data_IF_604490790606
#
_entry.id   IF_604490790606
#
_cell.length_a   1.000
_cell.length_b   1.000
_cell.length_c   1.000
_cell.angle_alpha   90.00
_cell.angle_beta   90.00
_cell.angle_gamma   90.00
#
_symmetry.space_group_name_H-M   'P 1'
#
loop_
_entity.id
_entity.type
_entity.pdbx_description
1 polymer ?
#
# COMPACT_ATOMS: atom_id res chain seq x y z
N UNK A 1 40.83 -31.76 4.05
CA UNK A 1 39.48 -31.66 3.97
C UNK A 1 39.43 -30.08 4.84
N UNK A 2 38.54 -29.84 3.76
CA UNK A 2 39.22 -27.93 3.96
C UNK A 2 37.58 -28.02 4.26
N UNK A 3 37.51 -26.97 5.52
CA UNK A 3 36.30 -26.56 6.06
C UNK A 3 35.42 -25.30 5.11
N UNK A 4 34.63 -25.68 4.34
CA UNK A 4 33.81 -24.79 3.25
C UNK A 4 33.62 -23.14 4.76
N UNK A 5 34.03 -22.29 4.63
CA UNK A 5 33.55 -21.08 5.26
C UNK A 5 32.30 -20.52 4.48
N UNK A 6 31.33 -19.90 5.23
CA UNK A 6 29.97 -19.75 4.50
C UNK A 6 30.66 -18.77 3.97
N UNK A 7 29.89 -18.78 2.15
CA UNK A 7 30.59 -17.85 1.48
C UNK A 7 29.23 -16.27 1.66
N UNK A 8 29.62 -15.11 1.59
CA UNK A 8 29.39 -14.19 1.92
C UNK A 8 27.81 -13.68 1.33
N UNK A 9 27.69 -14.39 0.98
CA UNK A 9 26.00 -14.08 0.26
C UNK A 9 24.81 -14.57 1.51
N UNK A 10 25.16 -15.10 2.44
CA UNK A 10 24.28 -15.76 3.52
C UNK A 10 24.09 -14.70 4.94
N UNK A 11 24.45 -13.58 4.53
CA UNK A 11 24.33 -12.17 5.27
C UNK A 11 23.16 -11.12 5.12
N UNK A 12 22.79 -11.67 4.41
CA UNK A 12 21.05 -10.86 3.95
C UNK A 12 20.08 -10.99 5.32
N UNK A 13 20.10 -11.29 6.39
CA UNK A 13 19.06 -10.72 7.24
C UNK A 13 19.18 -9.76 7.00
N UNK A 14 17.82 -9.38 6.27
CA UNK A 14 17.41 -7.79 6.25
C UNK A 14 17.35 -7.23 7.79
N UNK A 15 18.28 -6.19 8.35
CA UNK A 15 17.68 -6.21 9.53
C UNK A 15 16.78 -5.06 9.14
N UNK A 16 15.59 -4.85 9.16
CA UNK A 16 14.42 -4.27 9.60
C UNK A 16 14.57 -2.40 9.39
N UNK A 17 14.26 -1.91 8.39
CA UNK A 17 14.54 -0.43 7.77
C UNK A 17 13.49 0.09 8.77
N UNK A 18 14.60 0.77 10.28
CA UNK A 18 13.53 1.68 10.45
C UNK A 18 12.22 1.87 11.75
N UNK A 19 12.74 1.11 12.63
CA UNK A 19 11.65 1.41 13.87
C UNK A 19 10.34 0.15 13.64
N UNK A 20 10.01 0.19 12.78
CA UNK A 20 8.57 -0.87 12.43
C UNK A 20 8.43 -1.59 13.24
N UNK A 21 7.74 -1.48 14.33
CA UNK A 21 7.01 -2.22 15.11
C UNK A 21 6.08 -2.75 14.92
N UNK A 22 5.56 -4.62 14.45
CA UNK A 22 4.19 -4.94 13.56
C UNK A 22 3.34 -4.66 14.78
N UNK A 23 3.52 -4.94 16.07
CA UNK A 23 2.75 -5.06 17.25
C UNK A 23 2.28 -3.54 17.39
N UNK A 24 3.07 -2.41 16.93
CA UNK A 24 2.34 -1.37 16.93
C UNK A 24 1.21 -0.85 16.19
N UNK A 25 1.74 -1.20 14.63
CA UNK A 25 0.81 -1.15 13.50
C UNK A 25 -0.48 -1.91 13.64
N UNK A 26 -0.25 -2.89 14.37
CA UNK A 26 -1.75 -3.97 14.58
C UNK A 26 -2.28 -3.23 16.12
N UNK A 27 -1.92 -2.45 16.59
CA UNK A 27 -2.39 -1.86 17.26
C UNK A 27 -2.83 -0.15 17.05
N UNK A 28 -2.71 0.15 16.06
CA UNK A 28 -2.72 1.91 15.41
C UNK A 28 -4.26 1.21 14.71
N UNK A 29 -4.40 0.20 14.24
CA UNK A 29 -5.30 -0.63 12.92
C UNK A 29 -6.75 -0.39 13.13
N UNK A 30 -7.33 -0.62 14.48
CA UNK A 30 -8.99 -0.55 14.85
C UNK A 30 -8.97 1.07 15.01
N UNK A 31 -7.96 1.84 15.41
CA UNK A 31 -8.02 3.18 15.19
C UNK A 31 -8.49 4.22 14.24
N UNK A 32 -7.44 3.68 12.99
CA UNK A 32 -7.25 4.32 12.00
C UNK A 32 -8.74 3.84 10.75
N UNK A 33 -9.22 2.08 11.12
CA UNK A 33 -10.54 2.35 11.00
C UNK A 33 -11.95 2.99 10.95
N UNK A 34 -11.80 3.13 12.67
CA UNK A 34 -12.63 4.05 13.42
C UNK A 34 -12.59 5.31 12.68
N UNK A 35 -11.54 6.17 12.73
CA UNK A 35 -11.04 7.20 12.14
C UNK A 35 -11.66 7.54 10.69
N UNK A 36 -11.65 6.78 9.61
CA UNK A 36 -11.98 6.18 8.85
C UNK A 36 -13.55 6.48 8.24
N UNK A 37 -14.30 5.28 9.59
CA UNK A 37 -15.58 5.15 9.19
C UNK A 37 -16.23 6.71 9.68
N UNK A 38 -15.49 7.47 10.75
CA UNK A 38 -16.04 8.60 10.86
C UNK A 38 -15.90 10.20 9.87
N UNK A 39 -14.95 10.28 9.51
CA UNK A 39 -13.97 11.39 8.72
C UNK A 39 -13.72 11.36 7.36
N UNK A 40 -13.58 9.89 6.82
CA UNK A 40 -12.87 9.42 5.63
C UNK A 40 -14.39 9.56 4.88
N UNK A 41 -13.59 10.03 3.37
CA UNK A 41 -14.55 10.03 1.85
C UNK A 41 -15.55 8.57 1.60
N UNK A 42 -16.79 9.14 1.12
CA UNK A 42 -17.40 7.81 0.74
C UNK A 42 -17.15 7.28 -0.83
N UNK A 43 -16.39 8.49 -1.39
CA UNK A 43 -16.11 8.38 -2.72
C UNK A 43 -14.63 7.48 -2.54
N UNK A 44 -14.05 7.03 -3.87
CA UNK A 44 -13.10 6.44 -4.33
C UNK A 44 -12.68 5.32 -3.62
N UNK A 45 -11.16 4.94 -3.02
CA UNK A 45 -10.78 3.93 -2.00
C UNK A 45 -11.04 3.77 -1.07
N UNK A 46 -11.25 4.67 -0.48
CA UNK A 46 -11.33 5.24 1.19
C UNK A 46 -12.31 4.51 1.97
N UNK A 47 -13.51 4.08 1.45
CA UNK A 47 -14.50 2.79 2.35
C UNK A 47 -13.72 1.16 1.75
N UNK A 48 -12.74 0.99 1.00
CA UNK A 48 -12.25 -0.27 0.82
C UNK A 48 -11.02 -0.64 1.87
N UNK A 49 -10.44 0.49 2.08
CA UNK A 49 -9.46 0.34 3.69
C UNK A 49 -10.10 -0.59 4.94
N UNK A 50 -11.56 -0.37 4.98
CA UNK A 50 -12.33 -1.37 5.97
C UNK A 50 -12.18 -2.55 5.19
N UNK A 51 -12.49 -3.07 4.20
CA UNK A 51 -12.27 -4.08 3.45
C UNK A 51 -10.73 -4.89 3.54
N UNK A 52 -9.72 -4.27 2.93
CA UNK A 52 -8.48 -4.51 3.05
C UNK A 52 -8.12 -4.62 4.83
N UNK A 53 -8.24 -4.68 5.31
CA UNK A 53 -7.91 -4.79 6.84
C UNK A 53 -9.27 -5.99 7.04
N UNK A 54 -9.92 -5.89 7.47
CA UNK A 54 -11.43 -6.96 7.67
C UNK A 54 -11.06 -8.18 7.06
N UNK A 55 -10.69 -8.09 6.03
CA UNK A 55 -11.41 -9.60 4.68
C UNK A 55 -12.74 -9.62 4.29
N UNK A 56 -13.96 -8.53 5.34
CA UNK A 56 -15.28 -8.51 5.30
C UNK A 56 -15.72 -7.79 4.47
N UNK A 57 -16.57 -8.18 3.30
CA UNK A 57 -17.42 -7.45 2.60
C UNK A 57 -17.47 -6.11 2.88
N UNK A 58 -17.71 -4.95 3.08
CA UNK A 58 -18.53 -3.46 3.13
C UNK A 58 -20.19 -3.46 2.94
N UNK A 59 -20.76 -2.94 3.59
CA UNK A 59 -22.18 -2.46 3.16
C UNK A 59 -21.92 -1.50 2.14
N UNK A 60 -22.86 -1.44 1.06
CA UNK A 60 -23.15 -0.14 -0.01
C UNK A 60 -21.59 -0.05 -0.61
N UNK A 61 -21.25 -0.85 -1.45
CA UNK A 61 -20.36 -0.61 -2.08
C UNK A 61 -20.87 0.08 -3.89
N UNK A 62 -20.09 0.78 -4.41
CA UNK A 62 -20.93 1.36 -5.62
C UNK A 62 -19.98 0.21 -6.53
N UNK A 63 -20.31 0.07 -8.01
CA UNK A 63 -19.97 -0.49 -9.10
C UNK A 63 -18.19 -0.44 -9.04
N UNK A 64 -17.88 1.18 -8.70
CA UNK A 64 -16.52 1.60 -8.86
C UNK A 64 -15.72 0.82 -7.87
N UNK A 65 -16.15 0.94 -6.42
CA UNK A 65 -15.42 0.14 -5.50
C UNK A 65 -15.67 -1.53 -5.21
N UNK A 66 -16.57 -2.32 -5.90
CA UNK A 66 -16.58 -3.32 -6.48
C UNK A 66 -15.44 -3.79 -7.42
N UNK A 67 -15.43 -3.43 -8.63
CA UNK A 67 -14.26 -3.49 -9.44
C UNK A 67 -12.94 -2.85 -9.27
N UNK A 68 -12.74 -2.10 -8.22
CA UNK A 68 -11.56 -1.68 -8.05
C UNK A 68 -10.92 -2.87 -7.03
N UNK A 69 -11.76 -3.35 -5.87
CA UNK A 69 -11.40 -4.65 -4.96
C UNK A 69 -11.02 -5.98 -6.08
N UNK A 70 -11.64 -6.37 -6.82
CA UNK A 70 -11.13 -7.38 -7.72
C UNK A 70 -9.32 -7.31 -8.04
N UNK A 71 -9.41 -6.30 -8.32
CA UNK A 71 -7.75 -5.98 -8.72
C UNK A 71 -6.82 -5.86 -7.46
N UNK A 72 -7.63 -4.82 -6.36
CA UNK A 72 -6.70 -5.06 -4.92
C UNK A 72 -6.77 -6.28 -4.40
N UNK A 73 -7.46 -7.31 -4.48
CA UNK A 73 -7.40 -8.30 -3.87
C UNK A 73 -6.52 -9.53 -4.17
N UNK A 74 -6.58 -9.55 -5.64
CA UNK A 74 -5.76 -10.14 -6.25
C UNK A 74 -4.20 -9.66 -5.96
N UNK A 75 -4.14 -8.68 -6.42
CA UNK A 75 -2.62 -7.58 -5.68
C UNK A 75 -2.14 -7.83 -4.23
N UNK A 76 -3.80 -7.98 -3.07
CA UNK A 76 -2.99 -8.28 -1.77
C UNK A 76 -2.19 -9.46 -1.74
N UNK A 77 -3.34 -10.92 -2.08
CA UNK A 77 -2.80 -12.09 -2.38
C UNK A 77 -1.01 -12.03 -3.13
N UNK A 78 -1.02 -11.71 -4.34
CA UNK A 78 0.54 -11.73 -5.11
C UNK A 78 1.52 -10.71 -4.26
N UNK A 79 1.25 -9.74 -3.33
CA UNK A 79 2.03 -9.08 -2.46
C UNK A 79 2.45 -10.39 -1.29
N UNK A 80 1.36 -10.73 -0.50
CA UNK A 80 1.43 -11.22 0.49
C UNK A 80 2.79 -12.68 0.33
N UNK A 81 2.25 -13.40 -1.21
CA UNK A 81 3.06 -14.53 -1.54
C UNK A 81 4.53 -14.04 -1.76
N UNK A 82 4.68 -13.02 -2.64
CA UNK A 82 6.18 -12.51 -2.21
C UNK A 82 6.66 -12.11 -1.72
N UNK A 83 6.08 -11.76 -0.19
CA UNK A 83 6.58 -11.40 1.20
C UNK A 83 7.14 -12.64 1.70
N UNK A 84 6.21 -13.60 1.29
CA UNK A 84 6.23 -14.61 2.41
C UNK A 84 7.25 -16.10 1.50
N UNK A 85 7.06 -15.95 0.51
CA UNK A 85 7.73 -17.57 -0.37
C UNK A 85 8.90 -16.93 -1.07
N UNK A 86 9.13 -15.63 -1.08
CA UNK A 86 10.23 -14.94 -1.98
C UNK A 86 10.49 -15.80 -3.36
N UNK A 87 9.42 -15.20 -4.64
CA UNK A 87 8.78 -16.31 -5.58
C UNK A 87 8.94 -15.42 -6.39
N UNK A 88 8.81 -15.89 -7.83
CA UNK A 88 8.87 -15.35 -8.81
C UNK A 88 7.14 -16.04 -9.91
N UNK A 89 6.04 -15.16 -8.67
CA UNK A 89 4.95 -14.83 -9.48
C UNK A 89 4.53 -14.09 -10.55
N UNK A 90 4.32 -14.09 -11.30
CA UNK A 90 3.48 -13.09 -12.41
C UNK A 90 2.66 -12.08 -11.35
N UNK A 91 2.72 -10.95 -12.05
CA UNK A 91 1.80 -9.73 -11.71
C UNK A 91 0.78 -10.19 -11.68
N UNK A 92 -0.58 -9.84 -10.83
CA UNK A 92 -1.77 -10.24 -11.15
C UNK A 92 -2.30 -9.38 -12.37
N UNK A 93 -2.85 -9.65 -13.71
CA UNK A 93 -3.44 -9.41 -14.89
C UNK A 93 -4.75 -8.38 -14.03
N UNK A 94 -5.57 -8.63 -12.99
CA UNK A 94 -6.57 -8.25 -12.90
C UNK A 94 -6.23 -6.78 -12.30
N UNK A 95 -5.11 -6.63 -11.35
CA UNK A 95 -4.24 -5.56 -10.46
C UNK A 95 -4.05 -4.14 -11.43
N UNK A 96 -3.40 -4.89 -13.08
CA UNK A 96 -3.34 -3.58 -13.77
C UNK A 96 -4.33 -2.55 -14.39
N UNK A 97 -5.91 -3.94 -13.86
CA UNK A 97 -7.23 -2.45 -14.38
C UNK A 97 -7.05 -1.54 -13.39
N UNK A 98 -6.38 -1.53 -12.25
CA UNK A 98 -6.61 -0.06 -11.15
C UNK A 98 -5.86 0.83 -11.91
N UNK A 99 -4.68 0.92 -12.86
CA UNK A 99 -4.45 1.71 -13.80
C UNK A 99 -4.85 2.95 -14.66
N UNK A 100 -5.14 3.83 -14.12
CA UNK A 100 -6.30 4.69 -14.81
C UNK A 100 -7.80 4.66 -14.50
N UNK A 101 -8.00 3.78 -13.27
CA UNK A 101 -9.25 4.14 -12.93
C UNK A 101 -9.84 4.79 -12.07
N UNK A 102 -10.89 5.39 -12.21
CA UNK A 102 -11.43 6.33 -11.38
C UNK A 102 -10.76 7.70 -12.03
N UNK A 103 -12.41 8.66 -11.23
CA UNK A 103 -12.41 10.37 -12.33
C UNK A 103 -11.10 11.06 -11.75
N UNK A 104 -11.06 12.08 -12.27
CA UNK A 104 -9.67 13.12 -12.01
C UNK A 104 -9.30 12.78 -13.04
N UNK A 105 -7.29 14.34 -12.33
CA UNK A 105 -6.73 14.82 -12.79
C UNK A 105 -5.55 13.50 -12.18
N UNK A 106 -5.64 13.12 -10.75
CA UNK A 106 -5.02 11.88 -10.39
C UNK A 106 -6.19 10.74 -9.99
N UNK A 107 -6.65 9.19 -11.08
CA UNK A 107 -7.62 8.53 -11.29
C UNK A 107 -7.10 7.54 -9.49
N UNK A 108 -8.46 7.59 -8.73
CA UNK A 108 -8.00 6.33 -7.12
C UNK A 108 -7.12 5.85 -7.13
N UNK A 109 -7.55 4.51 -8.25
CA UNK A 109 -6.31 3.37 -8.71
C UNK A 109 -4.86 3.91 -8.93
N UNK A 110 -4.61 5.33 -9.55
CA UNK A 110 -3.17 5.59 -9.89
C UNK A 110 -2.94 6.00 -8.31
N UNK A 111 -3.32 6.59 -7.56
CA UNK A 111 -3.20 7.09 -6.47
C UNK A 111 -2.85 5.95 -5.13
N UNK A 112 -3.69 5.12 -5.45
CA UNK A 112 -3.56 3.61 -4.77
C UNK A 112 -2.01 3.27 -5.33
N UNK A 113 -1.35 3.17 -6.58
CA UNK A 113 -0.35 2.60 -6.67
C UNK A 113 0.85 3.32 -6.30
N UNK A 114 0.80 5.01 -6.33
CA UNK A 114 1.47 5.99 -5.62
C UNK A 114 2.19 5.85 -3.91
N UNK A 115 0.74 5.07 -3.46
CA UNK A 115 1.03 4.27 -2.01
C UNK A 115 1.24 3.24 -1.96
N UNK A 116 1.35 2.38 -2.58
CA UNK A 116 1.97 1.09 -2.73
C UNK A 116 3.36 1.30 -2.90
N UNK A 117 3.79 2.07 -3.97
CA UNK A 117 5.19 2.18 -3.95
C UNK A 117 6.13 2.59 -2.70
N UNK A 118 5.44 4.22 -2.60
CA UNK A 118 6.13 5.13 -1.12
C UNK A 118 6.40 3.80 -0.32
N UNK A 119 5.04 3.15 0.45
CA UNK A 119 4.87 2.44 1.47
C UNK A 119 6.22 1.47 1.11
N UNK A 120 6.04 0.43 0.18
CA UNK A 120 7.27 -0.41 -0.17
C UNK A 120 8.92 0.01 0.51
N UNK A 121 8.66 1.24 -0.32
CA UNK A 121 10.21 1.67 -0.12
C UNK A 121 10.46 2.23 0.96
N UNK A 122 9.02 2.84 1.74
CA UNK A 122 9.71 3.11 2.63
C UNK A 122 10.09 2.07 4.32
N UNK A 123 9.71 0.92 3.99
CA UNK A 123 9.58 -0.24 4.45
C UNK A 123 10.98 -0.80 3.61
N UNK A 124 11.65 -0.44 2.73
CA UNK A 124 12.83 -0.97 2.12
C UNK A 124 12.78 -2.43 1.40
N UNK A 125 11.18 -2.71 1.15
CA UNK A 125 10.95 -3.85 0.04
C UNK A 125 11.41 -3.27 -1.21
N UNK A 126 12.49 -2.77 -1.57
CA UNK A 126 13.13 -2.04 -3.22
C UNK A 126 12.63 -3.19 -4.08
N UNK A 127 12.88 -4.36 -4.16
CA UNK A 127 13.07 -5.11 -5.20
C UNK A 127 11.44 -5.91 -5.79
N UNK A 128 10.43 -5.40 -4.57
CA UNK A 128 8.81 -6.04 -4.93
C UNK A 128 8.39 -4.62 -5.42
N UNK A 129 9.15 -3.12 -4.86
CA UNK A 129 8.50 -2.07 -5.33
C UNK A 129 8.87 -1.59 -6.65
N UNK A 130 10.11 -2.19 -7.09
CA UNK A 130 10.83 -2.15 -8.42
C UNK A 130 10.15 -2.96 -9.47
N UNK A 131 9.59 -4.43 -8.93
CA UNK A 131 8.50 -5.23 -10.10
C UNK A 131 7.11 -4.60 -10.13
N UNK A 132 6.39 -3.93 -9.18
CA UNK A 132 5.28 -3.32 -9.56
C UNK A 132 5.51 -2.27 -10.66
N UNK A 133 6.52 -1.15 -10.22
CA UNK A 133 7.26 -0.42 -10.80
C UNK A 133 7.06 -0.41 -12.13
N UNK A 134 7.62 -1.80 -12.69
CA UNK A 134 8.01 -2.25 -13.82
C UNK A 134 6.31 -2.40 -14.82
N UNK A 135 5.90 -3.33 -14.17
CA UNK A 135 4.60 -3.33 -14.20
C UNK A 135 3.36 -2.30 -14.68
N UNK A 136 3.50 -1.55 -13.46
CA UNK A 136 2.39 -0.46 -13.31
C UNK A 136 2.65 0.62 -14.46
N UNK A 137 4.13 0.71 -14.21
CA UNK A 137 4.51 2.22 -15.50
C UNK A 137 4.56 1.94 -16.45
N UNK A 138 4.50 0.52 -17.01
CA UNK A 138 4.54 0.06 -18.42
C UNK A 138 2.58 0.54 -18.65
N UNK A 139 1.93 -0.31 -18.04
CA UNK A 139 1.02 0.33 -18.16
C UNK A 139 0.14 1.76 -18.17
N UNK A 140 0.94 2.37 -17.45
CA UNK A 140 0.59 4.11 -17.17
C UNK A 140 0.47 4.92 -18.48
N UNK A 141 1.88 4.64 -19.19
CA UNK A 141 1.62 4.83 -20.77
C UNK A 141 0.23 5.40 -21.68
N UNK A 142 -0.54 4.37 -21.74
CA UNK A 142 -1.59 4.16 -22.32
C UNK A 142 -3.00 4.31 -21.74
N UNK A 143 -2.95 3.95 -19.92
CA UNK A 143 -4.22 4.13 -19.65
C UNK A 143 -4.11 5.31 -18.44
N UNK A 144 -3.45 6.11 -17.77
CA UNK A 144 -3.60 7.40 -17.55
C UNK A 144 -3.16 8.77 -18.55
N UNK A 145 -3.07 9.72 -17.48
CA UNK A 145 -2.55 11.06 -17.87
C UNK A 145 -1.39 11.46 -17.76
N UNK A 146 -0.99 12.78 -18.06
CA UNK A 146 0.51 12.82 -17.92
C UNK A 146 0.81 13.20 -16.66
N UNK A 147 -0.22 13.51 -15.88
CA UNK A 147 -0.24 14.26 -14.46
C UNK A 147 0.39 13.17 -13.35
N UNK A 148 -0.72 12.24 -13.77
CA UNK A 148 -0.92 11.04 -13.15
C UNK A 148 0.63 10.23 -12.68
N UNK A 149 0.54 9.88 -14.09
CA UNK A 149 2.03 9.43 -14.53
C UNK A 149 3.37 9.66 -13.86
N UNK A 150 3.37 11.43 -13.87
CA UNK A 150 4.49 11.78 -13.44
C UNK A 150 4.37 11.67 -11.77
N UNK A 151 3.21 11.43 -11.07
CA UNK A 151 3.27 11.22 -9.75
C UNK A 151 3.72 9.61 -9.57
N UNK A 152 2.98 8.91 -10.47
CA UNK A 152 3.83 7.40 -10.13
C UNK A 152 5.52 6.93 -10.37
N UNK A 153 5.58 7.91 -11.13
CA UNK A 153 7.41 7.84 -11.58
C UNK A 153 8.22 8.64 -10.22
N UNK A 154 7.75 9.66 -9.45
CA UNK A 154 7.92 10.25 -7.90
C UNK A 154 7.87 9.21 -7.25
N UNK A 155 6.55 8.40 -7.03
CA UNK A 155 6.44 7.62 -6.32
C UNK A 155 7.03 6.46 -5.99
N UNK A 156 7.85 5.68 -7.32
CA UNK A 156 8.54 4.73 -8.12
C UNK A 156 9.91 5.14 -7.48
N UNK A 157 10.05 6.30 -7.08
CA UNK A 157 11.43 7.19 -6.21
C UNK A 157 11.48 6.62 -4.94
N UNK A 158 10.12 6.88 -4.21
CA UNK A 158 9.90 6.47 -2.93
C UNK A 158 9.31 8.25 -1.98
N UNK A 159 9.22 9.03 -3.76
CA UNK A 159 8.50 10.46 -3.66
C UNK A 159 7.31 10.60 -3.31
N UNK A 160 7.02 11.12 -2.18
CA UNK A 160 5.27 11.80 -2.40
C UNK A 160 5.08 12.90 -1.14
N UNK A 161 3.53 13.11 -1.19
CA UNK A 161 3.30 13.95 -0.24
C UNK A 161 3.50 13.68 0.81
N UNK A 162 4.40 14.94 1.78
CA UNK A 162 5.44 14.88 2.95
C UNK A 162 3.74 14.00 4.98
N UNK A 163 2.75 14.53 3.90
CA UNK A 163 1.74 13.92 5.20
C UNK A 163 1.25 12.25 4.68
N UNK A 164 1.77 11.91 4.11
CA UNK A 164 1.57 10.74 3.86
C UNK A 164 2.77 9.78 4.26
N UNK A 165 3.87 9.85 3.86
CA UNK A 165 5.45 9.68 4.71
C UNK A 165 4.93 9.98 6.40
N UNK A 166 4.43 11.24 6.28
CA UNK A 166 4.51 11.03 8.30
C UNK A 166 3.18 9.99 8.86
N UNK A 167 2.31 9.56 7.75
CA UNK A 167 1.35 8.59 8.20
C UNK A 167 2.04 7.53 8.39
N UNK A 168 2.63 6.70 7.46
CA UNK A 168 3.42 5.62 7.67
C UNK A 168 4.08 6.01 8.68
N UNK A 169 5.02 6.74 8.66
CA UNK A 169 5.82 6.59 10.32
C UNK A 169 4.64 6.46 11.60
N UNK A 170 3.36 7.60 11.47
CA UNK A 170 3.15 7.26 13.01
C UNK A 170 2.19 5.77 12.89
N UNK A 171 2.13 5.37 12.27
CA UNK A 171 1.39 4.23 12.03
C UNK A 171 2.23 3.13 12.59
N UNK A 172 3.82 3.12 12.41
CA UNK A 172 4.78 2.45 13.18
C UNK A 172 4.98 3.09 14.58
N UNK A 173 4.30 3.98 15.57
CA UNK A 173 4.52 4.17 16.72
C UNK A 173 3.48 4.46 17.44
N UNK A 174 3.23 4.19 18.55
CA UNK A 174 2.12 4.10 19.73
C UNK A 174 1.88 5.39 20.05
N UNK A 175 1.52 5.98 19.47
CA UNK A 175 0.95 7.17 19.58
C UNK A 175 -0.21 7.75 18.68
N UNK A 176 -1.50 7.72 19.53
CA UNK A 176 -2.46 7.87 18.78
C UNK A 176 -3.15 9.06 18.47
N UNK A 177 -2.46 10.55 18.94
CA UNK A 177 -2.78 11.99 19.15
C UNK A 177 -1.69 12.27 17.64
N UNK A 178 -0.17 11.67 17.77
CA UNK A 178 0.32 11.96 16.62
C UNK A 178 -0.62 11.45 15.48
N UNK A 179 -1.31 10.12 15.52
CA UNK A 179 -1.58 9.25 14.02
C UNK A 179 -2.95 10.05 13.40
N UNK A 180 -3.77 10.79 14.77
CA UNK A 180 -4.66 11.47 14.38
C UNK A 180 -4.51 13.05 13.92
N UNK A 181 -3.30 13.69 14.50
CA UNK A 181 -2.92 14.59 13.71
C UNK A 181 -2.40 14.53 12.07
N UNK A 182 -1.93 13.49 11.66
CA UNK A 182 -1.23 13.41 10.24
C UNK A 182 -2.37 12.64 9.61
N UNK A 183 -3.34 11.96 10.07
CA UNK A 183 -4.24 11.79 9.17
C UNK A 183 -5.47 13.10 8.88
N UNK A 184 -5.54 14.24 9.73
CA UNK A 184 -6.05 15.72 10.09
C UNK A 184 -5.42 15.98 8.58
N UNK A 185 -3.82 16.07 8.45
CA UNK A 185 -3.50 16.73 7.57
C UNK A 185 -3.33 16.02 5.93
N UNK A 186 -3.36 14.68 5.80
CA UNK A 186 -3.40 13.67 4.89
C UNK A 186 -4.65 14.59 4.20
N UNK A 187 -5.88 14.20 5.07
CA UNK A 187 -7.20 14.80 4.70
C UNK A 187 -7.34 15.94 3.53
N UNK A 188 -6.16 17.06 4.26
CA UNK A 188 -6.50 18.43 3.43
C UNK A 188 -5.61 18.09 2.35
N UNK A 189 -4.68 17.39 1.80
CA UNK A 189 -4.32 16.96 0.63
C UNK A 189 -5.35 16.71 -0.07
N UNK A 190 -5.66 17.07 -1.11
CA UNK A 190 -6.61 16.43 -2.51
C UNK A 190 -7.79 15.81 -2.14
N UNK A 191 -8.07 15.86 -0.84
CA UNK A 191 -9.22 15.27 0.12
C UNK A 191 -9.41 13.50 -0.71
N UNK A 192 -9.52 12.86 -1.71
CA UNK A 192 -9.89 11.85 -2.34
C UNK A 192 -8.85 10.85 -2.20
N UNK A 193 -7.74 11.87 -3.40
CA UNK A 193 -6.54 11.25 -3.56
C UNK A 193 -5.42 10.91 -2.70
N UNK A 194 -5.27 11.59 -1.08
CA UNK A 194 -4.88 11.51 -0.20
C UNK A 194 -5.30 9.69 0.65
N UNK A 195 -6.61 9.78 0.43
CA UNK A 195 -7.65 8.38 0.64
C UNK A 195 -6.71 7.25 -0.05
N UNK A 196 -6.88 7.66 -1.32
CA UNK A 196 -6.78 6.75 -2.31
C UNK A 196 -5.18 5.97 -2.15
N UNK A 197 -4.30 7.17 -2.19
CA UNK A 197 -3.06 6.77 -1.25
C UNK A 197 -3.06 5.96 -0.32
N UNK A 198 -3.45 6.03 0.73
CA UNK A 198 -3.57 5.67 2.23
C UNK A 198 -4.19 4.08 1.46
N UNK A 199 -5.29 3.62 1.01
CA UNK A 199 -5.77 2.51 1.06
C UNK A 199 -4.03 1.55 0.25
N UNK A 200 -3.43 2.34 -0.90
CA UNK A 200 -2.28 1.37 -1.02
C UNK A 200 -1.29 1.51 -0.10
N UNK A 201 -1.03 2.08 0.83
CA UNK A 201 -0.44 2.56 2.18
C UNK A 201 -0.56 1.28 2.85
N UNK A 202 -1.87 1.13 3.24
CA UNK A 202 -2.69 0.29 4.44
C UNK A 202 -2.96 -1.51 3.84
N UNK A 203 -3.04 -1.53 2.32
CA UNK A 203 -2.93 -2.72 1.71
C UNK A 203 -1.29 -3.52 1.97
N UNK A 204 -0.13 -2.51 2.08
CA UNK A 204 1.21 -2.90 2.26
C UNK A 204 1.16 -3.28 3.16
N UNK A 205 0.94 -2.05 4.52
CA UNK A 205 1.05 -2.55 6.09
C UNK A 205 0.58 -4.04 6.41
N UNK A 206 -0.66 -4.01 5.92
CA UNK A 206 -1.63 -5.48 6.61
C UNK A 206 -0.71 -6.64 5.59
N UNK A 207 -0.32 -6.92 4.71
CA UNK A 207 0.30 -7.77 3.64
C UNK A 207 1.77 -7.97 4.40
N UNK A 208 2.55 -7.16 4.68
CA UNK A 208 3.83 -7.14 5.46
C UNK A 208 3.77 -7.52 7.04
N UNK A 209 2.13 -6.89 7.86
CA UNK A 209 1.92 -7.55 8.99
C UNK A 209 1.65 -8.92 8.84
N UNK A 210 0.80 -9.51 8.30
CA UNK A 210 0.22 -11.00 7.64
C UNK A 210 2.11 -12.11 7.70
N UNK A 211 2.92 -11.44 6.35
CA UNK A 211 4.25 -12.05 6.57
C UNK A 211 4.80 -12.36 8.01
N UNK A 212 4.75 -11.74 8.59
CA UNK A 212 5.43 -11.42 10.23
C UNK A 212 4.34 -12.32 10.83
N UNK A 213 3.36 -12.86 11.17
CA UNK A 213 2.59 -13.57 11.76
C UNK A 213 1.18 -13.89 11.67
N UNK A 214 0.15 -13.52 10.27
CA UNK A 214 -0.90 -14.03 10.27
C UNK A 214 -1.33 -14.22 9.00
N UNK A 215 -1.93 -15.50 8.53
CA UNK A 215 -2.66 -15.63 7.19
C UNK A 215 -3.35 -14.44 7.09
N UNK A 216 -3.39 -14.37 5.50
CA UNK A 216 -4.01 -12.84 4.74
C UNK A 216 -5.85 -13.44 5.08
N UNK A 217 -6.66 -13.05 5.59
CA UNK A 217 -7.53 -13.68 5.47
C UNK A 217 -8.42 -13.25 4.17
N UNK A 218 -8.99 -14.86 3.56
CA UNK A 218 -8.94 -15.01 2.15
C UNK A 218 -10.25 -14.79 2.32
#
# INVERSE_FOLDING_TARGET
MDKIRPSDEDRYIQSDPIGWDLKVFQQNLPFLIEYIAETGPREGLAPLIERIVSGEEISNEDAFQTISWEGISDFRNWLSHSLNQGGNLDFPANALQLVGLGPGLTPSGDDFWCGVMIALRALGHFEISGKIEGAVLYHAKERTNKISRAHMECAANGQGAQALHETIAAMGVADEARLRSVLRALNKIGHTSGWDSLAGVVCVLESVASWKGRPVPV
#
